data_IF_020446157749
#
_entry.id   IF_020446157749
#
_cell.length_a   1.000
_cell.length_b   1.000
_cell.length_c   1.000
_cell.angle_alpha   90.00
_cell.angle_beta   90.00
_cell.angle_gamma   90.00
#
_symmetry.space_group_name_H-M   'P 1'
#
loop_
_entity.id
_entity.type
_entity.pdbx_description
1 polymer ?
#
# COMPACT_ATOMS: atom_id res chain seq x y z
N UNK A 1 -4.47 14.37 18.44
CA UNK A 1 -5.23 13.67 16.74
C UNK A 1 -3.92 13.04 16.40
N UNK A 2 -5.20 11.53 16.11
CA UNK A 2 -4.36 10.65 15.23
C UNK A 2 -3.84 11.16 13.56
N UNK A 3 -2.79 11.40 13.30
CA UNK A 3 -2.50 11.71 11.64
C UNK A 3 -2.82 10.49 10.84
N UNK A 4 -3.75 10.42 9.70
CA UNK A 4 -3.82 9.00 8.93
C UNK A 4 -2.65 8.62 8.45
N UNK A 5 -1.41 9.99 8.09
CA UNK A 5 0.37 9.64 8.45
C UNK A 5 0.67 8.42 9.06
N UNK A 6 0.68 8.13 10.19
CA UNK A 6 0.76 7.60 11.01
C UNK A 6 0.19 6.04 11.72
N UNK A 7 -1.20 6.00 10.34
CA UNK A 7 -1.80 5.07 11.01
C UNK A 7 -0.81 3.74 10.52
N UNK A 8 -1.01 2.34 10.78
CA UNK A 8 -0.33 1.39 10.14
C UNK A 8 -0.82 0.95 8.81
N UNK A 9 -0.05 0.41 8.22
CA UNK A 9 -0.17 0.03 7.11
C UNK A 9 0.78 -1.55 6.64
N UNK A 10 -0.35 -2.22 5.91
CA UNK A 10 0.32 -3.52 6.01
C UNK A 10 0.97 -3.94 4.70
N UNK A 11 1.98 -4.51 4.90
CA UNK A 11 2.77 -5.03 3.51
C UNK A 11 2.88 -6.12 3.28
N UNK A 12 2.69 -6.37 2.26
CA UNK A 12 2.85 -7.59 1.41
C UNK A 12 4.00 -8.11 0.44
N UNK A 13 4.05 -9.54 0.45
CA UNK A 13 5.37 -9.34 -0.55
C UNK A 13 4.63 -9.90 -2.12
N UNK A 14 5.05 -10.62 -2.79
CA UNK A 14 5.00 -10.68 -3.93
C UNK A 14 4.09 -12.26 -4.26
N UNK A 15 3.96 -13.01 -3.11
CA UNK A 15 2.87 -14.26 -2.37
C UNK A 15 1.60 -13.95 -2.10
N UNK A 16 1.64 -12.59 -1.81
CA UNK A 16 0.58 -11.91 -0.74
C UNK A 16 0.80 -12.33 0.58
N UNK A 17 1.51 -12.40 1.21
CA UNK A 17 1.76 -12.82 2.54
C UNK A 17 2.50 -10.81 3.15
N UNK A 18 2.12 -11.39 4.41
CA UNK A 18 1.91 -10.35 5.45
C UNK A 18 3.36 -10.26 5.75
N UNK A 19 4.49 -9.49 4.98
CA UNK A 19 5.83 -9.62 5.73
C UNK A 19 6.45 -8.29 6.46
N UNK A 20 5.43 -7.33 6.58
CA UNK A 20 5.96 -5.92 7.58
C UNK A 20 4.85 -4.88 7.58
N UNK A 21 4.67 -4.52 8.93
CA UNK A 21 3.82 -3.00 9.37
C UNK A 21 4.70 -1.93 9.07
N UNK A 22 3.74 -0.95 8.39
CA UNK A 22 4.95 0.23 8.24
C UNK A 22 3.97 1.06 8.32
N UNK A 23 4.20 3.10 8.85
CA UNK A 23 3.05 3.72 8.99
C UNK A 23 2.93 4.40 7.22
N UNK A 24 1.82 4.52 7.28
CA UNK A 24 1.20 5.64 5.67
C UNK A 24 2.40 6.57 5.55
N UNK A 25 3.24 6.84 5.92
CA UNK A 25 3.82 7.85 5.29
C UNK A 25 4.76 7.34 4.66
N UNK A 26 5.16 6.31 5.19
CA UNK A 26 6.52 5.05 4.85
C UNK A 26 6.29 4.41 3.63
N UNK A 27 4.54 3.89 3.61
CA UNK A 27 3.91 3.08 2.39
C UNK A 27 3.98 4.00 1.47
N UNK A 28 3.53 5.24 1.36
CA UNK A 28 3.33 6.37 0.41
C UNK A 28 5.04 6.70 -0.07
N UNK A 29 6.48 7.00 0.70
CA UNK A 29 7.06 7.14 0.51
C UNK A 29 7.87 5.70 -0.72
N UNK A 30 7.14 4.47 -0.84
CA UNK A 30 7.70 3.53 -0.95
C UNK A 30 7.18 3.10 -2.45
N UNK A 31 5.78 3.72 -2.37
CA UNK A 31 5.31 3.81 -3.78
C UNK A 31 5.65 5.09 -4.99
N UNK A 32 6.15 6.03 -4.08
CA UNK A 32 6.50 6.90 -4.78
C UNK A 32 8.05 6.71 -5.40
N UNK A 33 8.68 6.20 -4.67
CA UNK A 33 10.07 5.54 -5.24
C UNK A 33 10.04 4.43 -6.38
N UNK A 34 9.02 3.83 -6.45
CA UNK A 34 8.96 2.68 -7.41
C UNK A 34 8.95 1.33 -6.71
N UNK A 35 9.36 1.00 -5.39
CA UNK A 35 9.78 0.29 -4.53
C UNK A 35 8.17 -0.51 -4.36
N UNK A 36 7.20 0.06 -4.41
CA UNK A 36 5.98 -1.20 -3.90
C UNK A 36 4.71 -0.32 -4.59
N UNK A 37 3.52 -1.36 -4.79
CA UNK A 37 2.49 -1.03 -5.06
C UNK A 37 1.48 -0.84 -4.15
N UNK A 38 0.41 -0.64 -4.56
CA UNK A 38 -1.25 -0.12 -3.61
C UNK A 38 -2.01 -1.36 -4.27
N UNK A 39 -2.78 -2.25 -3.24
CA UNK A 39 -3.28 -3.12 -3.32
C UNK A 39 -4.53 -2.27 -2.78
N UNK A 40 -5.58 -2.81 -4.03
CA UNK A 40 -7.00 -2.01 -3.54
C UNK A 40 -7.57 -2.98 -4.17
N UNK A 41 -8.99 -3.02 -3.68
CA UNK A 41 -10.10 -3.99 -3.83
C UNK A 41 -11.27 -3.65 -4.70
N UNK A 42 -11.52 -4.13 -5.86
CA UNK A 42 -12.55 -3.21 -6.56
C UNK A 42 -14.27 -4.18 -5.88
N UNK A 43 -15.07 -3.48 -6.39
CA UNK A 43 -16.68 -4.12 -5.70
C UNK A 43 -17.24 -5.68 -5.86
N UNK A 44 -15.93 -5.78 -6.82
CA UNK A 44 -16.61 -7.43 -7.20
C UNK A 44 -15.35 -8.16 -6.85
N UNK A 45 -14.78 -7.98 -5.38
CA UNK A 45 -13.48 -8.72 -4.55
C UNK A 45 -12.50 -9.02 -5.14
N UNK A 46 -12.13 -8.20 -6.66
CA UNK A 46 -11.03 -8.30 -7.06
C UNK A 46 -9.77 -7.68 -6.60
N UNK A 47 -8.87 -7.95 -6.15
CA UNK A 47 -7.74 -7.28 -5.75
C UNK A 47 -6.59 -6.62 -6.98
N UNK A 48 -6.16 -5.42 -7.31
CA UNK A 48 -5.51 -5.01 -8.23
C UNK A 48 -4.81 -4.05 -7.45
N UNK A 49 -3.61 -4.67 -8.24
CA UNK A 49 -2.13 -3.71 -7.51
C UNK A 49 -2.13 -2.31 -8.65
N UNK A 50 -2.12 -1.26 -7.61
CA UNK A 50 -1.62 0.18 -8.67
C UNK A 50 0.07 0.77 -8.37
N UNK A 51 0.77 0.89 -9.65
CA UNK A 51 1.86 1.98 -9.29
C UNK A 51 1.33 3.35 -8.99
N UNK A 52 2.29 3.97 -8.07
CA UNK A 52 1.87 5.60 -7.96
C UNK A 52 1.29 6.46 -8.92
N UNK A 53 1.49 5.94 -10.27
CA UNK A 53 1.36 7.07 -11.26
C UNK A 53 -0.65 6.45 -11.81
N UNK A 54 -0.79 4.78 -11.66
CA UNK A 54 -2.07 4.36 -11.93
C UNK A 54 -2.74 4.45 -10.53
N UNK A 55 -2.66 4.85 -9.52
CA UNK A 55 -3.03 5.08 -8.41
C UNK A 55 -3.50 5.99 -7.79
N UNK A 56 -3.27 7.56 -8.77
CA UNK A 56 -3.80 8.81 -8.52
C UNK A 56 -5.26 9.03 -8.93
#
# INVERSE_FOLDING_TARGET
MHTLLNSQVLVLNRLWQAVNICTARRAFALVYAGHAHVVSSDHENNFLTHDFDSWR
#
